data_IF_485433407023
#
_entry.id   IF_485433407023
#
_cell.length_a   1.000
_cell.length_b   1.000
_cell.length_c   1.000
_cell.angle_alpha   90.00
_cell.angle_beta   90.00
_cell.angle_gamma   90.00
#
_symmetry.space_group_name_H-M   'P 1'
#
loop_
_entity.id
_entity.type
_entity.pdbx_description
1 polymer ?
#
# COMPACT_ATOMS: atom_id res chain seq x y z
N UNK A 1 10.51 -4.91 -5.76
CA UNK A 1 9.26 -5.09 -4.54
C UNK A 1 10.57 -4.87 -3.55
N UNK A 2 10.29 -3.97 -2.47
CA UNK A 2 10.79 -3.95 -1.25
C UNK A 2 10.46 -5.27 -0.59
N UNK A 3 12.00 -5.22 0.81
CA UNK A 3 11.84 -6.77 1.18
C UNK A 3 11.26 -6.06 2.46
N UNK A 4 10.53 -7.48 3.00
CA UNK A 4 9.61 -6.89 4.50
C UNK A 4 11.04 -6.03 5.68
N UNK A 5 12.18 -6.78 5.85
CA UNK A 5 12.96 -5.70 6.75
C UNK A 5 12.76 -4.20 6.30
N UNK A 6 12.92 -4.05 4.89
CA UNK A 6 12.95 -2.85 4.56
C UNK A 6 11.87 -1.88 4.87
N UNK A 7 10.66 -2.62 5.04
CA UNK A 7 9.48 -2.05 5.37
C UNK A 7 9.50 -1.51 6.65
N UNK A 8 10.34 -2.82 7.57
CA UNK A 8 9.45 -2.45 8.96
C UNK A 8 10.69 -1.48 8.93
N UNK A 9 11.90 -1.16 8.69
CA UNK A 9 12.52 -0.03 9.14
C UNK A 9 11.84 1.12 8.49
N UNK A 10 11.27 1.25 7.07
CA UNK A 10 10.19 2.40 6.79
C UNK A 10 9.51 2.63 7.76
N UNK A 11 8.90 1.56 8.50
CA UNK A 11 7.51 2.42 9.23
C UNK A 11 8.12 2.37 10.79
N UNK A 12 9.38 2.45 10.84
CA UNK A 12 9.47 2.47 12.64
C UNK A 12 9.11 1.60 13.50
N UNK A 13 8.69 0.07 12.62
CA UNK A 13 8.36 -0.51 13.64
C UNK A 13 9.62 -1.98 13.77
N UNK A 14 10.71 -1.50 13.44
CA UNK A 14 11.62 -2.35 13.81
C UNK A 14 11.77 -3.37 15.67
N UNK A 15 11.50 -2.41 16.05
CA UNK A 15 11.53 -2.58 17.76
C UNK A 15 10.62 -3.67 18.22
N UNK A 16 9.13 -2.84 17.92
CA UNK A 16 7.68 -3.78 17.95
C UNK A 16 7.74 -4.82 17.85
N UNK A 17 6.94 -5.83 18.55
CA UNK A 17 6.83 -7.37 18.17
C UNK A 17 6.35 -7.94 17.47
N UNK A 18 6.65 -9.31 16.96
CA UNK A 18 6.69 -9.81 15.73
C UNK A 18 4.98 -9.59 15.30
N UNK A 19 3.77 -10.06 15.99
CA UNK A 19 2.86 -9.53 16.32
C UNK A 19 2.12 -8.13 15.52
N UNK A 20 2.77 -7.52 16.21
CA UNK A 20 2.24 -5.77 15.63
C UNK A 20 3.22 -5.84 14.38
N UNK A 21 4.44 -6.16 13.98
CA UNK A 21 4.74 -6.02 12.81
C UNK A 21 4.27 -6.55 11.58
N UNK A 22 3.26 -7.78 11.89
CA UNK A 22 2.54 -8.91 10.84
C UNK A 22 1.38 -7.82 10.73
N UNK A 23 0.75 -7.60 11.83
CA UNK A 23 -0.67 -6.72 11.51
C UNK A 23 -0.29 -5.54 10.92
N UNK A 24 0.84 -4.76 11.41
CA UNK A 24 1.28 -3.41 10.17
C UNK A 24 1.25 -3.84 8.76
N UNK A 25 2.27 -5.26 8.24
CA UNK A 25 2.51 -5.54 7.27
C UNK A 25 1.35 -5.59 6.24
N UNK A 26 0.32 -6.71 7.13
CA UNK A 26 -1.15 -6.87 6.18
C UNK A 26 -1.35 -5.62 6.15
N UNK A 27 -2.19 -4.73 7.06
CA UNK A 27 -2.73 -3.45 7.12
C UNK A 27 -2.15 -2.60 5.69
N UNK A 28 -0.85 -2.52 5.46
CA UNK A 28 -0.37 -2.05 4.02
C UNK A 28 -0.32 -2.74 3.40
N UNK A 29 -0.85 -4.35 3.17
CA UNK A 29 -0.84 -4.97 1.67
C UNK A 29 -2.20 -4.78 1.39
N UNK A 30 -3.24 -4.69 2.33
CA UNK A 30 -4.88 -4.48 2.19
C UNK A 30 -4.52 -2.85 1.68
N UNK A 31 -4.03 -2.02 2.09
CA UNK A 31 -4.46 -0.46 1.60
C UNK A 31 -3.48 -0.46 0.34
N UNK A 32 -2.78 -1.09 -0.12
CA UNK A 32 -2.01 -1.32 -1.25
C UNK A 32 -3.16 -1.99 -2.54
N UNK A 33 -3.20 -2.90 -1.73
CA UNK A 33 -4.58 -3.79 -2.99
C UNK A 33 -5.23 -3.51 -2.98
N UNK A 34 -5.89 -2.11 -2.00
CA UNK A 34 -7.30 -1.60 -2.31
C UNK A 34 -7.13 -0.39 -3.04
N UNK A 35 -5.72 0.58 -3.09
CA UNK A 35 -5.31 1.66 -3.91
C UNK A 35 -4.59 0.78 -5.75
N UNK A 36 -4.30 -0.37 -5.66
CA UNK A 36 -4.15 -0.76 -7.15
C UNK A 36 -5.50 -1.02 -7.38
N UNK A 37 -6.57 -1.71 -6.90
CA UNK A 37 -8.03 -1.70 -7.21
C UNK A 37 -8.95 -0.46 -7.90
N UNK A 38 -8.18 0.56 -6.66
CA UNK A 38 -9.34 1.73 -7.62
C UNK A 38 -8.18 2.19 -8.54
N UNK A 39 -6.76 2.27 -9.06
CA UNK A 39 -6.22 2.72 -9.72
C UNK A 39 -6.41 1.75 -11.11
N UNK A 40 -6.73 0.96 -10.87
CA UNK A 40 -6.86 0.17 -12.39
C UNK A 40 -8.60 0.00 -12.51
N UNK A 41 -9.54 0.76 -11.79
CA UNK A 41 -10.86 0.53 -12.05
C UNK A 41 -11.04 2.19 -13.05
N UNK A 42 -9.90 3.06 -12.65
CA UNK A 42 -9.98 4.10 -13.22
C UNK A 42 -8.94 4.28 -14.96
N UNK A 43 -8.45 3.07 -15.19
CA UNK A 43 -8.18 2.55 -16.17
C UNK A 43 -8.79 1.91 -16.61
N UNK A 44 -9.97 1.24 -16.63
CA UNK A 44 -10.30 -0.48 -17.06
C UNK A 44 -11.80 0.83 -17.59
N UNK A 45 -13.05 0.10 -18.65
CA UNK A 45 -13.59 1.06 -18.96
C UNK A 45 -14.80 -0.22 -18.45
N UNK A 46 -15.92 0.62 -18.39
CA UNK A 46 -17.32 -0.29 -17.66
C UNK A 46 -17.30 -1.59 -17.89
N UNK A 47 -17.33 -1.93 -19.52
CA UNK A 47 -17.36 -3.31 -20.26
C UNK A 47 -16.30 -4.10 -19.79
N UNK A 48 -15.09 -3.47 -19.13
CA UNK A 48 -13.44 -4.63 -18.87
C UNK A 48 -13.85 -4.68 -17.73
N UNK A 49 -15.01 -4.11 -16.93
CA UNK A 49 -15.05 -4.54 -15.29
C UNK A 49 -16.20 -5.64 -15.30
N UNK A 50 -17.36 -5.23 -16.33
CA UNK A 50 -18.76 -6.42 -16.43
C UNK A 50 -17.52 -8.24 -16.94
N UNK A 51 -16.67 -7.98 -17.76
CA UNK A 51 -15.96 -8.93 -17.95
C UNK A 51 -14.91 -9.79 -16.81
N UNK A 52 -14.45 -8.47 -16.38
CA UNK A 52 -13.45 -9.35 -14.94
C UNK A 52 -14.32 -9.88 -14.15
N UNK A 53 -15.79 -9.31 -13.67
CA UNK A 53 -17.20 -9.70 -12.99
C UNK A 53 -16.96 -11.27 -13.27
N UNK A 54 -17.19 -11.69 -14.76
CA UNK A 54 -17.52 -12.42 -15.28
C UNK A 54 -16.72 -13.52 -14.72
N UNK A 55 -15.63 -13.38 -14.75
CA UNK A 55 -14.30 -14.09 -14.79
C UNK A 55 -14.10 -14.49 -13.37
N UNK A 56 -14.34 -13.44 -12.48
CA UNK A 56 -14.18 -13.87 -10.87
C UNK A 56 -15.77 -14.48 -10.47
N UNK A 57 -16.93 -14.26 -11.13
CA UNK A 57 -18.09 -15.33 -10.81
C UNK A 57 -17.83 -16.59 -11.19
N UNK A 58 -17.19 -17.20 -12.26
CA UNK A 58 -16.68 -18.20 -13.04
C UNK A 58 -15.55 -18.85 -12.43
N UNK A 59 -14.96 -18.26 -10.76
CA UNK A 59 -13.89 -18.60 -10.26
C UNK A 59 -12.51 -19.03 -11.53
N UNK A 60 -12.41 -18.46 -12.34
CA UNK A 60 -11.36 -18.20 -13.40
C UNK A 60 -10.08 -17.26 -13.24
N UNK A 61 -9.26 -17.50 -11.79
CA UNK A 61 -8.41 -16.85 -11.23
C UNK A 61 -7.45 -16.34 -12.11
N UNK A 62 -6.76 -17.33 -12.64
CA UNK A 62 -5.37 -17.13 -13.70
C UNK A 62 -6.08 -16.66 -14.69
N UNK A 63 -7.34 -16.61 -15.45
CA UNK A 63 -7.43 -15.86 -16.63
C UNK A 63 -7.74 -14.42 -16.39
N UNK A 64 -8.14 -13.96 -14.52
CA UNK A 64 -8.39 -12.41 -14.54
C UNK A 64 -7.18 -11.95 -14.38
N UNK A 65 -5.98 -12.32 -13.69
CA UNK A 65 -4.43 -12.44 -13.53
C UNK A 65 -4.09 -11.64 -15.18
N UNK A 66 -4.47 -12.15 -16.14
CA UNK A 66 -3.69 -12.38 -17.45
C UNK A 66 -4.72 -11.44 -17.97
N UNK A 67 -5.91 -11.31 -17.50
CA UNK A 67 -7.02 -9.85 -18.60
C UNK A 67 -6.53 -8.65 -17.94
N UNK A 68 -6.33 -8.58 -16.69
CA UNK A 68 -5.88 -7.30 -16.34
C UNK A 68 -4.14 -6.85 -16.49
N UNK A 69 -3.23 -7.59 -17.04
CA UNK A 69 -2.04 -7.29 -17.51
C UNK A 69 -2.14 -7.01 -18.86
N UNK A 70 -3.24 -7.84 -19.67
CA UNK A 70 -3.82 -7.81 -21.01
C UNK A 70 -4.00 -6.02 -21.45
N UNK A 71 -5.25 -5.33 -20.33
CA UNK A 71 -5.60 -4.27 -20.59
C UNK A 71 -4.66 -2.90 -19.77
N UNK A 72 -3.84 -3.06 -18.40
CA UNK A 72 -3.07 -2.58 -17.98
C UNK A 72 -1.87 -2.26 -18.38
N UNK A 73 -1.33 -1.38 -19.64
CA UNK A 73 -0.26 -1.55 -19.95
C UNK A 73 1.45 -0.99 -18.82
N UNK A 74 2.21 -2.04 -19.06
CA UNK A 74 3.32 -2.44 -17.93
C UNK A 74 2.28 -2.24 -16.27
N UNK A 75 1.71 -3.16 -16.22
CA UNK A 75 0.74 -3.43 -15.52
C UNK A 75 1.79 -3.69 -13.88
N UNK A 76 3.54 -4.42 -14.27
CA UNK A 76 4.27 -4.23 -13.05
C UNK A 76 4.57 -3.63 -12.53
N UNK A 77 4.97 -2.84 -13.45
CA UNK A 77 5.62 -1.40 -13.18
C UNK A 77 4.40 -0.63 -12.28
N UNK A 78 3.75 -0.31 -12.85
CA UNK A 78 2.32 0.02 -12.23
C UNK A 78 2.31 -0.31 -10.97
N UNK A 79 2.11 -1.49 -10.70
CA UNK A 79 1.94 -2.18 -9.37
C UNK A 79 3.11 -1.69 -8.03
N UNK A 80 4.29 -1.61 -8.68
CA UNK A 80 5.45 -1.35 -8.02
C UNK A 80 5.37 0.25 -7.81
N UNK A 81 5.12 1.03 -8.49
CA UNK A 81 5.10 2.25 -8.41
C UNK A 81 3.82 2.29 -7.16
N UNK A 82 2.62 1.81 -7.19
CA UNK A 82 1.04 2.03 -6.09
C UNK A 82 2.05 1.84 -4.84
N UNK A 83 3.01 0.42 -4.91
CA UNK A 83 3.40 -0.29 -3.48
C UNK A 83 4.32 1.15 -2.89
N UNK A 84 5.47 1.41 -4.01
CA UNK A 84 6.64 2.26 -3.79
C UNK A 84 5.71 3.31 -2.86
N UNK A 85 4.48 4.21 -4.14
CA UNK A 85 4.08 5.50 -3.14
C UNK A 85 3.46 5.54 -2.14
N UNK A 86 3.08 4.29 -1.53
CA UNK A 86 2.22 3.94 -0.39
C UNK A 86 3.26 3.62 0.98
N UNK A 87 3.99 3.15 0.25
CA UNK A 87 5.41 3.57 1.47
C UNK A 87 5.69 4.36 1.36
N UNK A 88 5.87 5.09 1.05
CA UNK A 88 6.72 6.66 0.89
C UNK A 88 5.52 7.30 1.96
N UNK A 89 4.37 7.35 0.94
CA UNK A 89 3.76 8.28 1.90
C UNK A 89 3.52 8.11 3.35
N UNK A 90 3.41 6.83 4.18
CA UNK A 90 3.34 6.28 5.35
C UNK A 90 4.40 6.58 5.95
N UNK A 91 5.80 6.61 5.18
CA UNK A 91 7.14 7.02 6.06
C UNK A 91 7.25 8.18 6.32
N UNK A 92 6.43 9.24 4.96
CA UNK A 92 6.65 11.16 5.42
C UNK A 92 5.90 11.15 6.12
N UNK A 93 4.21 9.97 6.43
CA UNK A 93 3.93 10.79 7.58
C UNK A 93 4.35 10.82 8.65
N UNK A 94 4.94 9.09 9.27
CA UNK A 94 5.48 8.75 10.35
C UNK A 94 6.20 9.62 10.84
N UNK A 95 7.06 10.31 10.03
CA UNK A 95 8.70 11.38 10.09
C UNK A 95 8.04 12.86 10.51
N UNK A 96 6.20 13.02 9.89
CA UNK A 96 5.88 14.33 10.19
C UNK A 96 5.35 13.99 11.48
N UNK A 97 4.73 13.29 11.94
CA UNK A 97 3.86 12.93 13.26
C UNK A 97 4.98 13.17 14.33
N UNK A 98 6.22 12.21 14.66
CA UNK A 98 7.40 12.50 15.39
C UNK A 98 7.79 13.79 15.42
N UNK A 99 8.54 14.51 14.66
CA UNK A 99 9.17 16.00 14.50
C UNK A 99 7.80 16.57 14.92
N UNK A 100 6.44 16.68 14.60
CA UNK A 100 5.46 17.87 15.87
C UNK A 100 5.47 17.38 17.32
N UNK A 101 5.79 15.94 17.78
CA UNK A 101 5.59 15.07 18.62
C UNK A 101 6.74 15.78 19.63
N UNK A 102 7.75 15.87 19.00
CA UNK A 102 9.50 16.52 19.19
C UNK A 102 9.11 17.91 19.57
N UNK A 103 7.99 18.80 18.64
CA UNK A 103 8.38 20.07 18.85
C UNK A 103 7.03 20.32 19.90
N UNK A 104 6.36 19.77 20.19
CA UNK A 104 5.36 19.86 21.80
C UNK A 104 5.68 19.56 22.76
N UNK A 105 6.64 18.34 22.86
CA UNK A 105 7.52 17.89 24.32
C UNK A 105 8.53 19.25 24.44
N UNK A 106 9.24 19.59 23.38
CA UNK A 106 10.37 21.29 23.90
C UNK A 106 9.25 22.23 24.12
N UNK A 107 8.45 22.48 23.64
CA UNK A 107 7.27 23.53 23.94
C UNK A 107 6.90 23.54 25.81
N UNK A 108 6.77 22.11 26.37
CA UNK A 108 6.49 21.66 27.41
C UNK A 108 7.09 21.85 28.44
N UNK A 109 8.11 21.72 28.20
CA UNK A 109 9.76 21.69 29.11
C UNK A 109 10.24 22.97 29.23
N UNK A 110 9.45 24.28 28.42
CA UNK A 110 10.44 25.66 28.36
C UNK A 110 9.05 26.89 29.29
N UNK A 111 8.13 26.13 29.69
CA UNK A 111 7.33 26.64 30.40
C UNK A 111 7.16 26.53 31.88
N UNK A 112 8.10 25.47 32.62
CA UNK A 112 8.91 25.78 34.11
C UNK A 112 10.05 25.68 34.43
#
# INVERSE_FOLDING_TARGET
MLTREIIIQKLGIENSDSAVQDDMLQKLADSVSTRIMLKMSEQLSDQDLDELADLIDASKDDEVESYIISKIPNYEEFKAKIEEDTINELESNSQAIDTEVEGRQKEHISVD
#
